data_IF_351281867547
#
_entry.id   IF_351281867547
#
_cell.length_a   1.000
_cell.length_b   1.000
_cell.length_c   1.000
_cell.angle_alpha   90.00
_cell.angle_beta   90.00
_cell.angle_gamma   90.00
#
_symmetry.space_group_name_H-M   'P 1'
#
loop_
_entity.id
_entity.type
_entity.pdbx_description
1 polymer ?
#
# COMPACT_ATOMS: atom_id res chain seq x y z
N UNK A 1 -20.68 -14.61 5.78
CA UNK A 1 -19.11 -14.39 7.16
C UNK A 1 -17.85 -14.06 5.84
N UNK A 2 -17.74 -15.19 4.89
CA UNK A 2 -16.80 -14.67 4.19
C UNK A 2 -16.77 -13.47 2.88
N UNK A 3 -17.84 -13.28 2.65
CA UNK A 3 -18.12 -12.41 1.91
C UNK A 3 -17.52 -10.82 2.27
N UNK A 4 -18.11 -10.31 3.60
CA UNK A 4 -17.49 -9.17 4.29
C UNK A 4 -16.34 -9.43 4.26
N UNK A 5 -15.41 -10.44 4.41
CA UNK A 5 -13.92 -9.83 4.50
C UNK A 5 -13.25 -9.90 2.86
N UNK A 6 -13.68 -10.75 1.95
CA UNK A 6 -13.46 -10.40 0.57
C UNK A 6 -13.84 -8.90 0.50
N UNK A 7 -14.99 -8.66 0.90
CA UNK A 7 -15.02 -6.74 0.59
C UNK A 7 -14.43 -5.80 1.41
N UNK A 8 -13.71 -6.45 2.76
CA UNK A 8 -13.00 -5.43 3.15
C UNK A 8 -11.59 -5.82 2.73
N UNK A 9 -11.19 -6.82 2.40
CA UNK A 9 -9.65 -6.93 1.68
C UNK A 9 -9.91 -6.05 0.33
N UNK A 10 -10.93 -6.24 -0.38
CA UNK A 10 -11.05 -5.37 -1.85
C UNK A 10 -10.84 -3.61 -1.78
N UNK A 11 -11.77 -3.22 -0.35
CA UNK A 11 -12.08 -1.83 -0.25
C UNK A 11 -10.13 -1.41 0.19
N UNK A 12 -9.57 -2.56 1.07
CA UNK A 12 -8.47 -2.04 1.78
C UNK A 12 -7.01 -1.60 0.90
N UNK A 13 -7.38 -2.85 -0.43
CA UNK A 13 -6.58 -2.77 -1.65
C UNK A 13 -6.81 -1.48 -2.57
N UNK A 14 -7.77 -0.93 -2.56
CA UNK A 14 -8.23 0.12 -3.74
C UNK A 14 -8.00 1.31 -2.68
N UNK A 15 -7.91 1.32 -1.73
CA UNK A 15 -8.01 2.69 -0.88
C UNK A 15 -6.14 2.88 -0.55
N UNK A 16 -5.53 2.12 -0.83
CA UNK A 16 -3.55 1.52 -1.07
C UNK A 16 -3.52 2.08 -2.13
N UNK A 17 -4.21 1.97 -3.14
CA UNK A 17 -3.71 2.34 -4.43
C UNK A 17 -3.68 3.71 -4.72
N UNK A 18 -5.06 4.21 -3.81
CA UNK A 18 -5.44 6.27 -4.03
C UNK A 18 -4.31 6.50 -2.90
N UNK A 19 -3.63 5.92 -2.10
CA UNK A 19 -2.74 6.09 -1.18
C UNK A 19 -1.34 6.73 -1.84
N UNK A 20 -1.01 5.05 -2.93
CA UNK A 20 -0.02 5.34 -3.63
C UNK A 20 0.22 6.79 -4.31
N UNK A 21 -0.41 6.75 -5.39
CA UNK A 21 -1.10 8.04 -6.14
C UNK A 21 -0.66 9.59 -5.29
N UNK A 22 -1.62 9.36 -4.49
CA UNK A 22 -1.08 10.65 -3.32
C UNK A 22 -0.07 11.11 -2.63
N UNK A 23 0.34 9.37 -2.51
CA UNK A 23 1.81 9.86 -1.74
C UNK A 23 3.20 10.14 -3.05
N UNK A 24 2.68 9.77 -4.39
CA UNK A 24 3.75 10.79 -5.74
C UNK A 24 3.37 11.82 -5.95
N UNK A 25 2.18 12.11 -6.04
CA UNK A 25 1.45 13.89 -6.15
C UNK A 25 1.36 14.72 -5.15
N UNK A 26 2.54 15.40 -4.90
CA UNK A 26 1.71 16.55 -3.54
C UNK A 26 0.96 17.38 -4.20
N UNK A 27 -0.58 17.22 -3.78
CA UNK A 27 -1.18 18.20 -4.09
C UNK A 27 -1.80 18.79 -2.48
N UNK A 28 -1.93 20.15 -2.51
CA UNK A 28 -1.89 20.63 -1.09
C UNK A 28 -3.04 20.52 -0.58
N UNK A 29 -4.29 20.49 -1.39
CA UNK A 29 -5.84 20.13 -0.95
C UNK A 29 -5.96 18.65 -0.45
N UNK A 30 -5.08 18.20 -0.52
CA UNK A 30 -5.22 16.73 -0.05
C UNK A 30 -4.80 16.23 1.07
N UNK A 31 -3.83 17.05 1.54
CA UNK A 31 -3.23 16.87 2.86
C UNK A 31 -3.93 16.28 3.85
N UNK A 32 -5.14 16.39 4.22
CA UNK A 32 -5.78 16.12 5.26
C UNK A 32 -6.86 14.74 5.14
N UNK A 33 -7.08 14.03 3.92
CA UNK A 33 -7.16 13.27 3.26
C UNK A 33 -6.06 12.05 3.60
N UNK A 34 -4.66 12.57 3.03
CA UNK A 34 -3.16 12.05 3.29
C UNK A 34 -2.94 12.00 4.20
N UNK A 35 -3.28 12.78 5.33
CA UNK A 35 -3.09 12.04 6.70
C UNK A 35 -4.09 10.85 7.48
N UNK A 36 -4.93 10.78 6.76
CA UNK A 36 -5.98 10.04 6.93
C UNK A 36 -5.79 8.73 7.04
N UNK A 37 -5.03 8.91 5.77
CA UNK A 37 -4.31 7.35 4.99
C UNK A 37 -3.04 6.74 5.69
N UNK A 38 -2.40 7.95 5.88
CA UNK A 38 -1.21 7.93 6.54
C UNK A 38 -1.20 7.45 7.84
N UNK A 39 -2.33 7.46 8.56
CA UNK A 39 -2.33 7.02 9.78
C UNK A 39 -3.22 5.24 10.21
N UNK A 40 -3.32 5.12 8.59
CA UNK A 40 -3.77 3.34 8.34
C UNK A 40 -2.29 2.68 7.88
N UNK A 41 -1.89 3.34 6.58
CA UNK A 41 -0.81 2.86 5.71
C UNK A 41 0.26 2.72 6.49
N UNK A 42 0.74 3.86 6.70
CA UNK A 42 1.97 4.30 7.26
C UNK A 42 2.58 3.02 8.30
N UNK A 43 1.90 2.60 8.94
CA UNK A 43 2.16 1.47 10.49
C UNK A 43 2.25 0.42 9.86
N UNK A 44 1.85 0.08 8.60
CA UNK A 44 2.46 -1.48 7.78
C UNK A 44 3.00 -1.30 6.38
N UNK A 45 3.22 0.29 6.03
CA UNK A 45 4.27 0.37 5.03
C UNK A 45 5.43 0.89 5.73
N UNK A 46 5.86 1.39 6.86
CA UNK A 46 7.10 1.64 7.25
C UNK A 46 7.94 0.70 7.80
N UNK A 47 7.63 -0.38 8.02
CA UNK A 47 8.65 -1.67 8.01
C UNK A 47 8.98 -1.92 6.71
N UNK A 48 8.16 -1.83 5.87
CA UNK A 48 8.28 -2.18 4.38
C UNK A 48 9.36 -1.30 3.49
N UNK A 49 9.06 -0.02 3.72
CA UNK A 49 9.75 1.12 3.49
C UNK A 49 11.40 0.85 4.05
N UNK A 50 11.46 0.42 5.43
CA UNK A 50 12.61 0.65 5.91
C UNK A 50 13.63 -0.51 5.22
N UNK A 51 12.80 -1.45 5.02
CA UNK A 51 13.56 -2.81 4.18
C UNK A 51 14.14 -2.14 2.98
N UNK A 52 13.49 -1.61 1.87
CA UNK A 52 13.75 -1.12 0.75
C UNK A 52 14.53 0.19 1.27
N UNK A 53 14.63 0.59 2.19
CA UNK A 53 15.59 2.14 2.43
C UNK A 53 16.80 2.16 1.73
N UNK A 54 17.54 1.12 1.42
CA UNK A 54 18.56 1.39 0.92
C UNK A 54 18.82 1.37 -0.32
N UNK A 55 17.60 0.65 -1.10
CA UNK A 55 17.11 0.74 -2.28
C UNK A 55 16.29 2.15 -3.11
N UNK A 56 15.57 3.18 -2.63
CA UNK A 56 15.03 4.25 -2.26
C UNK A 56 15.72 5.38 -2.55
N UNK A 57 16.95 5.22 -1.23
CA UNK A 57 17.92 6.50 -1.33
C UNK A 57 18.59 6.69 -2.14
N UNK A 58 18.36 5.77 -2.94
CA UNK A 58 19.80 5.36 -4.84
C UNK A 58 18.64 6.07 -5.40
N UNK A 59 17.52 5.97 -5.98
CA UNK A 59 16.55 6.21 -6.48
C UNK A 59 15.59 7.46 -6.62
N UNK A 60 15.36 7.64 -5.41
CA UNK A 60 14.73 9.24 -4.78
C UNK A 60 13.53 9.01 -5.01
N UNK A 61 12.94 7.29 -4.94
CA UNK A 61 11.17 7.40 -4.81
C UNK A 61 10.95 6.30 -4.58
N UNK A 62 9.74 6.69 -3.60
CA UNK A 62 9.36 5.51 -2.82
C UNK A 62 8.37 4.54 -3.17
N UNK A 63 8.96 3.23 -3.81
CA UNK A 63 8.69 2.58 -4.53
C UNK A 63 7.30 1.73 -3.17
N UNK A 64 7.83 1.65 -2.11
CA UNK A 64 6.51 0.93 -0.83
C UNK A 64 5.83 0.61 -1.35
N UNK A 65 4.68 1.86 -2.41
CA UNK A 65 3.26 1.18 -2.60
C UNK A 65 3.16 0.39 -3.57
N UNK A 66 4.07 0.49 -4.78
CA UNK A 66 3.92 -0.34 -5.94
C UNK A 66 4.59 -1.73 -5.39
N UNK A 67 5.40 -1.84 -4.43
CA UNK A 67 5.52 -3.05 -3.18
C UNK A 67 5.18 -3.95 -2.61
N UNK A 68 4.03 -2.91 -1.77
CA UNK A 68 3.22 -3.85 -1.28
C UNK A 68 1.92 -4.23 -2.21
N UNK A 69 1.64 -4.03 -3.70
CA UNK A 69 0.85 -4.36 -4.42
C UNK A 69 1.30 -5.68 -5.11
N UNK A 70 2.78 -5.91 -5.38
CA UNK A 70 3.68 -6.75 -5.77
C UNK A 70 3.05 -7.70 -4.41
N UNK A 71 3.38 -7.65 -3.76
CA UNK A 71 3.54 -8.55 -2.46
C UNK A 71 2.16 -9.14 -2.34
N UNK A 72 0.92 -8.27 -2.05
CA UNK A 72 -0.30 -8.35 -1.71
C UNK A 72 -1.00 -9.38 -3.31
N UNK A 73 -0.19 -9.51 -4.68
CA UNK A 73 -0.97 -10.14 -5.70
C UNK A 73 0.16 -11.97 -5.48
N UNK A 74 1.04 -11.47 -5.00
CA UNK A 74 1.92 -12.43 -5.22
C UNK A 74 1.31 -13.80 -3.66
N UNK A 75 0.55 -13.15 -2.74
CA UNK A 75 0.20 -13.59 -1.49
C UNK A 75 -1.16 -14.30 -1.76
N UNK A 76 -1.80 -13.34 -2.82
CA UNK A 76 -3.06 -14.09 -3.63
C UNK A 76 -2.90 -15.14 -4.21
N UNK A 77 -2.23 -15.40 -5.30
CA UNK A 77 -1.63 -16.34 -6.21
C UNK A 77 -1.07 -17.27 -5.49
N UNK A 78 -0.48 -17.09 -4.30
CA UNK A 78 0.40 -18.38 -3.43
C UNK A 78 -1.06 -19.13 -3.03
N UNK A 79 -2.05 -18.23 -2.29
CA UNK A 79 -3.03 -18.72 -1.90
C UNK A 79 -4.04 -20.14 -2.17
N UNK A 80 -4.62 -19.09 -3.43
CA UNK A 80 -5.23 -19.62 -5.11
C UNK A 80 -4.69 -20.73 -5.25
N UNK A 81 -3.46 -21.29 -5.33
CA UNK A 81 -2.78 -22.10 -5.94
C UNK A 81 -2.91 -23.20 -4.61
N UNK A 82 -2.88 -22.98 -3.53
CA UNK A 82 -2.71 -23.92 -1.93
C UNK A 82 -3.90 -24.50 -2.24
N UNK A 83 -5.47 -23.91 -2.17
CA UNK A 83 -6.71 -24.64 -2.65
C UNK A 83 -6.62 -25.38 -3.31
#
# INVERSE_FOLDING_TARGET
>A
MIEIILWAIRIFYYGLIGYCILSFVPIPQVEPVKRVFDGIYKPILDPISKLLYPIQKNLGLDFSPILLILLLNFISSSLVRMM
#
